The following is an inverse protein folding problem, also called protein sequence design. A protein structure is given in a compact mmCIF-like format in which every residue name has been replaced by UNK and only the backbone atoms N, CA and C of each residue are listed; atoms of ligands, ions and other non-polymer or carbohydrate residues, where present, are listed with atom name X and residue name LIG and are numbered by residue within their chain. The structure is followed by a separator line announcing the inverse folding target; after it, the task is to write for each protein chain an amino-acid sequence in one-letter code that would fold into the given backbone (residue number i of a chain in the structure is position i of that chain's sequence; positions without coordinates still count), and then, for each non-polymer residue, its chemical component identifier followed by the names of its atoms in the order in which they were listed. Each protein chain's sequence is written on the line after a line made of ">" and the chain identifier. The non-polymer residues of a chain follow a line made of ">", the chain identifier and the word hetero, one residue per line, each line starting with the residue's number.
data_IF_425059556262
#
_entry.id   IF_425059556262
#
_cell.length_a   1.000
_cell.length_b   1.000
_cell.length_c   1.000
_cell.angle_alpha   90.00
_cell.angle_beta   90.00
_cell.angle_gamma   90.00
#
_symmetry.space_group_name_H-M   'P 1'
#
loop_
_entity.id
_entity.type
_entity.pdbx_description
1 polymer ?
#
# COMPACT_ATOMS: atom_id res chain seq x y z
N UNK A 1 -2.97 5.06 -26.83
CA UNK A 1 -2.12 5.24 -26.31
C UNK A 1 -1.66 4.40 -24.69
N UNK A 2 -0.92 4.11 -24.37
CA UNK A 2 -0.56 2.91 -23.31
C UNK A 2 -0.32 3.59 -22.15
N UNK A 3 -0.69 3.21 -21.46
CA UNK A 3 -0.67 3.34 -20.14
C UNK A 3 0.91 2.80 -19.64
N UNK A 4 1.62 3.10 -18.95
CA UNK A 4 3.07 2.53 -18.67
C UNK A 4 3.43 3.04 -16.91
N UNK A 5 2.96 1.84 -16.46
CA UNK A 5 3.74 1.90 -14.69
C UNK A 5 5.09 1.43 -14.01
N UNK A 6 5.44 2.04 -13.72
CA UNK A 6 6.83 1.85 -13.23
C UNK A 6 6.81 1.74 -11.71
N UNK A 7 6.99 0.51 -11.36
CA UNK A 7 6.37 -0.53 -9.92
C UNK A 7 6.98 -1.76 -9.49
N UNK A 8 7.25 -1.93 -8.13
CA UNK A 8 6.79 -3.58 -8.11
C UNK A 8 6.18 -4.28 -7.07
N UNK A 9 6.31 -5.25 -6.95
CA UNK A 9 4.96 -6.01 -5.87
C UNK A 9 5.64 -5.85 -4.67
N UNK A 10 6.53 -5.42 -3.98
CA UNK A 10 7.46 -4.87 -2.72
C UNK A 10 6.70 -4.00 -1.80
N UNK A 11 7.06 -2.88 -3.02
CA UNK A 11 6.21 -1.88 -2.45
C UNK A 11 4.88 -1.09 -2.67
N UNK A 12 4.12 -1.21 -1.17
CA UNK A 12 3.31 -0.68 -0.64
C UNK A 12 2.18 -0.21 -1.98
N UNK A 13 2.60 1.62 -1.66
CA UNK A 13 1.98 1.98 -2.55
C UNK A 13 1.88 1.58 -4.56
N UNK A 14 2.73 0.30 -4.90
CA UNK A 14 2.73 0.66 -6.22
C UNK A 14 1.68 -1.11 -6.11
N UNK A 15 1.97 -1.98 -4.95
CA UNK A 15 0.44 -3.19 -5.06
C UNK A 15 -0.36 -1.97 -5.00
N UNK A 16 -0.83 -1.28 -4.07
CA UNK A 16 -2.12 -0.51 -4.23
C UNK A 16 -2.70 -0.01 -5.96
N UNK A 17 -1.33 0.64 -6.81
CA UNK A 17 -2.00 0.86 -7.58
C UNK A 17 -1.81 -0.26 -8.59
N UNK A 18 -1.46 -1.49 -8.87
CA UNK A 18 -1.20 -2.30 -9.43
C UNK A 18 -2.62 -3.30 -9.46
N UNK A 19 -3.19 -3.44 -7.78
CA UNK A 19 -4.14 -4.10 -7.85
C UNK A 19 -5.54 -3.01 -8.06
N UNK A 20 -5.47 -2.08 -7.90
CA UNK A 20 -6.57 -0.97 -8.55
C UNK A 20 -6.87 -1.10 -10.04
N UNK A 21 -5.64 -1.42 -10.93
CA UNK A 21 -5.52 -1.20 -12.07
C UNK A 21 -5.88 -2.90 -12.89
N UNK A 22 -6.26 -3.81 -12.08
CA UNK A 22 -5.82 -5.28 -12.50
C UNK A 22 -7.50 -5.36 -12.03
N UNK A 23 -8.36 -4.77 -10.80
CA UNK A 23 -9.44 -5.10 -10.84
C UNK A 23 -10.24 -4.17 -11.45
N UNK A 24 -9.99 -2.98 -12.07
CA UNK A 24 -10.71 -2.21 -12.93
C UNK A 24 -10.09 -2.69 -14.47
N UNK A 25 -9.60 -4.09 -14.82
CA UNK A 25 -9.83 -4.35 -15.80
C UNK A 25 -8.79 -3.21 -16.97
N UNK A 26 -7.68 -2.47 -16.45
CA UNK A 26 -7.51 -1.28 -16.96
C UNK A 26 -6.37 -1.78 -17.82
N UNK A 27 -5.89 -1.69 -19.20
CA UNK A 27 -4.88 -2.84 -19.77
C UNK A 27 -3.52 -1.41 -19.58
N UNK A 28 -2.04 -2.13 -18.84
CA UNK A 28 -1.37 -1.15 -18.71
C UNK A 28 -0.08 -2.11 -18.90
N UNK A 29 1.14 -1.37 -19.38
CA UNK A 29 2.58 -1.86 -19.06
C UNK A 29 3.37 -1.68 -18.10
N UNK A 30 3.38 -2.95 -17.38
CA UNK A 30 4.23 -2.38 -16.06
C UNK A 30 5.53 -2.71 -16.51
N UNK A 31 6.46 -1.78 -16.18
CA UNK A 31 8.31 -1.83 -15.93
C UNK A 31 8.43 -2.17 -14.66
N UNK A 32 8.55 -3.14 -14.44
CA UNK A 32 8.94 -4.19 -13.15
C UNK A 32 10.48 -3.67 -12.66
N UNK A 33 10.45 -3.05 -11.33
CA UNK A 33 11.32 -1.88 -10.93
C UNK A 33 11.94 -2.73 -9.83
N UNK A 34 12.61 -4.04 -9.93
CA UNK A 34 13.78 -4.60 -9.11
C UNK A 34 14.15 -3.86 -8.37
N UNK A 35 13.62 -4.16 -6.63
CA UNK A 35 14.09 -3.64 -5.30
C UNK A 35 15.84 -3.74 -5.20
N UNK A 36 16.44 -3.01 -5.21
CA UNK A 36 17.80 -2.82 -5.24
C UNK A 36 18.59 -2.50 -6.56
N UNK A 37 17.96 -2.52 -7.10
CA UNK A 37 17.67 -2.47 -8.58
C UNK A 37 19.00 -0.85 -9.13
N UNK A 38 19.92 -0.57 -10.13
CA UNK A 38 20.75 0.17 -10.50
C UNK A 38 19.88 1.00 -11.48
N UNK A 39 19.18 0.59 -11.72
CA UNK A 39 17.97 1.41 -12.46
C UNK A 39 17.08 2.54 -11.91
N UNK A 40 17.04 2.29 -10.57
CA UNK A 40 16.51 3.40 -9.72
C UNK A 40 17.39 4.69 -9.46
N UNK A 41 18.34 4.85 -10.30
CA UNK A 41 19.89 5.83 -9.95
C UNK A 41 20.37 6.17 -10.98
N UNK A 42 19.21 5.29 -12.81
CA UNK A 42 19.66 5.57 -13.93
C UNK A 42 19.32 7.06 -14.54
N UNK A 43 19.91 8.00 -15.05
CA UNK A 43 19.54 9.09 -15.79
C UNK A 43 17.67 9.36 -16.39
N UNK A 44 17.62 7.81 -17.14
CA UNK A 44 16.06 7.69 -17.75
C UNK A 44 15.21 7.58 -16.51
N UNK A 45 15.54 7.04 -15.20
CA UNK A 45 14.38 7.27 -14.54
C UNK A 45 14.43 8.08 -13.95
N UNK A 46 15.09 8.80 -13.12
CA UNK A 46 15.49 10.33 -12.48
C UNK A 46 14.34 11.27 -13.56
N UNK A 47 14.41 11.22 -14.40
CA UNK A 47 14.13 11.91 -15.43
C UNK A 47 12.26 11.69 -15.59
N UNK A 48 12.21 10.62 -14.99
CA UNK A 48 10.45 10.06 -15.06
C UNK A 48 9.96 10.44 -13.37
N UNK A 49 11.07 10.03 -12.74
CA UNK A 49 11.16 10.04 -11.32
C UNK A 49 11.76 11.09 -10.69
N UNK A 50 12.42 12.49 -10.06
CA UNK A 50 13.50 12.61 -9.23
C UNK A 50 13.63 12.48 -8.31
N UNK A 51 12.50 12.20 -7.32
CA UNK A 51 12.92 11.22 -6.37
C UNK A 51 13.17 9.89 -6.29
N UNK A 52 13.29 9.49 -7.52
CA UNK A 52 13.94 8.18 -7.64
C UNK A 52 13.34 6.88 -7.25
N UNK A 53 11.96 7.22 -6.93
CA UNK A 53 11.12 5.94 -5.63
C UNK A 53 10.10 5.64 -6.70
N UNK A 54 9.26 4.31 -6.82
CA UNK A 54 8.25 3.81 -7.26
C UNK A 54 6.71 3.77 -6.12
N UNK A 55 5.80 3.91 -6.83
CA UNK A 55 5.91 3.76 -7.98
C UNK A 55 5.38 4.89 -8.97
N UNK A 56 5.59 5.44 -10.43
CA UNK A 56 5.69 6.30 -11.55
C UNK A 56 4.80 5.37 -12.20
N UNK A 57 3.69 6.65 -13.10
CA UNK A 57 3.05 6.04 -14.55
C UNK A 57 3.27 7.82 -15.48
N UNK A 58 3.18 6.54 -16.77
CA UNK A 58 3.80 7.30 -17.96
C UNK A 58 2.13 7.44 -18.44
N UNK A 59 1.41 8.14 -19.07
CA UNK A 59 -0.15 8.12 -20.04
C UNK A 59 0.40 9.34 -21.05
N UNK A 60 0.72 8.68 -22.28
CA UNK A 60 1.74 9.79 -22.96
C UNK A 60 2.68 10.08 -22.97
N UNK A 61 2.41 11.46 -23.04
CA UNK A 61 3.50 12.75 -22.46
C UNK A 61 3.13 12.98 -20.86
N UNK A 62 2.31 12.89 -20.55
CA UNK A 62 1.62 12.85 -19.18
C UNK A 62 2.35 12.02 -17.44
N UNK A 63 3.34 12.35 -16.95
CA UNK A 63 3.80 11.71 -15.84
C UNK A 63 3.48 11.96 -14.84
N UNK A 64 3.63 10.99 -13.50
CA UNK A 64 2.74 11.35 -12.66
C UNK A 64 3.45 10.65 -11.65
N UNK A 65 3.86 10.74 -10.44
CA UNK A 65 4.53 10.10 -9.32
C UNK A 65 3.51 10.38 -7.58
N UNK A 66 3.95 9.75 -6.81
CA UNK A 66 2.93 9.39 -5.60
C UNK A 66 2.00 8.64 -6.00
N UNK A 67 2.09 7.47 -5.46
CA UNK A 67 1.12 6.35 -5.49
C UNK A 67 -0.22 6.62 -4.98
N UNK A 68 -0.52 7.82 -4.20
CA UNK A 68 -2.03 7.99 -3.93
C UNK A 68 -2.44 9.10 -5.20
N UNK A 69 -1.72 10.02 -5.60
CA UNK A 69 -1.62 10.71 -6.40
C UNK A 69 -2.32 9.89 -7.67
N UNK A 70 -1.56 8.77 -8.00
CA UNK A 70 -1.74 8.24 -9.29
C UNK A 70 -2.98 7.16 -8.89
N UNK A 71 -3.47 6.79 -7.72
CA UNK A 71 -4.66 6.48 -7.74
C UNK A 71 -5.90 7.12 -8.00
N UNK A 72 -5.72 8.21 -7.29
CA UNK A 72 -6.93 9.67 -7.58
C UNK A 72 -6.81 9.62 -9.55
N UNK A 73 -6.09 9.77 -9.98
CA UNK A 73 -5.88 10.22 -11.42
C UNK A 73 -6.42 8.87 -12.30
N UNK A 74 -6.30 7.82 -12.02
CA UNK A 74 -6.72 6.83 -12.24
C UNK A 74 -7.81 6.55 -12.36
N UNK A 75 -8.52 6.81 -10.97
CA UNK A 75 -9.63 6.88 -10.56
C UNK A 75 -10.70 7.82 -11.10
N UNK A 76 -10.39 9.27 -11.41
CA UNK A 76 -10.84 10.42 -12.33
C UNK A 76 -10.64 10.27 -13.75
N UNK A 77 -10.12 9.56 -14.46
CA UNK A 77 -9.92 9.00 -16.03
C UNK A 77 -10.82 7.48 -15.95
N UNK A 78 -10.84 6.63 -15.06
CA UNK A 78 -11.18 5.05 -15.54
C UNK A 78 -12.39 4.30 -14.47
N UNK A 79 -12.66 5.21 -13.34
CA UNK A 79 -13.57 4.56 -12.66
C UNK A 79 -14.71 5.43 -12.29
N UNK A 80 -15.60 5.87 -13.24
CA UNK A 80 -16.83 6.61 -12.56
C UNK A 80 -17.94 6.54 -12.57
N UNK A 81 -18.09 4.77 -11.67
CA UNK A 81 -19.15 4.13 -11.28
C UNK A 81 -19.62 5.56 -10.11
N UNK A 82 -21.09 5.37 -9.72
CA UNK A 82 -21.14 5.69 -7.98
C UNK A 82 -20.86 4.75 -7.22
N UNK A 83 -20.75 3.41 -7.33
CA UNK A 83 -19.89 2.50 -6.26
C UNK A 83 -18.62 2.22 -7.10
N UNK A 84 -18.10 3.50 -6.98
CA UNK A 84 -16.57 2.59 -7.75
C UNK A 84 -15.17 3.44 -6.70
N UNK A 85 -14.16 2.63 -7.23
CA UNK A 85 -13.25 3.19 -6.32
C UNK A 85 -12.85 4.31 -5.93
N UNK A 86 -13.20 5.48 -6.80
CA UNK A 86 -13.32 7.14 -6.64
C UNK A 86 -14.32 7.45 -7.08
N UNK A 87 -15.26 7.13 -6.69
CA UNK A 87 -16.56 8.21 -7.24
C UNK A 87 -16.53 9.20 -6.80
N UNK A 88 -17.46 10.34 -7.71
CA UNK A 88 -17.61 11.80 -7.85
C UNK A 88 -18.25 11.98 -6.73
N UNK A 89 -19.17 10.88 -5.79
CA UNK A 89 -19.82 11.86 -4.48
C UNK A 89 -18.90 12.81 -3.64
N UNK A 90 -18.92 14.21 -3.46
CA UNK A 90 -17.74 14.88 -2.43
C UNK A 90 -17.96 14.46 -1.57
N UNK A 91 -18.74 14.03 -0.66
CA UNK A 91 -18.17 13.76 1.07
C UNK A 91 -18.15 12.46 0.79
N UNK A 92 -18.19 10.96 -0.26
CA UNK A 92 -17.09 10.14 -0.63
C UNK A 92 -15.97 10.62 -0.66
N UNK A 93 -15.79 11.49 -0.99
CA UNK A 93 -14.33 11.34 -1.91
C UNK A 93 -13.26 12.45 -0.61
N UNK A 94 -14.40 12.82 0.42
CA UNK A 94 -13.48 13.96 1.25
C UNK A 94 -13.38 12.82 2.22
N UNK A 95 -14.10 11.76 2.55
CA UNK A 95 -13.18 10.74 3.74
C UNK A 95 -12.40 9.74 3.17
N UNK A 96 -12.24 9.61 1.58
CA UNK A 96 -11.33 8.92 0.94
C UNK A 96 -9.97 9.48 1.31
N UNK A 97 -9.96 10.88 0.62
CA UNK A 97 -8.76 11.80 0.28
C UNK A 97 -8.46 12.21 2.31
N UNK A 98 -9.18 12.55 3.16
CA UNK A 98 -8.70 12.04 4.52
C UNK A 98 -8.21 11.02 4.57
N UNK A 99 -8.52 9.93 4.58
CA UNK A 99 -7.27 8.89 5.07
C UNK A 99 -6.36 8.79 4.16
N UNK A 100 -6.72 9.14 2.83
CA UNK A 100 -5.30 8.78 1.79
C UNK A 100 -3.97 10.00 2.23
N UNK A 101 -4.32 11.53 2.85
CA UNK A 101 -3.73 12.50 3.74
C UNK A 101 -3.01 11.71 5.12
N UNK A 102 -4.11 11.11 5.78
CA UNK A 102 -3.57 10.72 7.33
C UNK A 102 -2.68 9.91 7.10
N UNK A 103 -3.08 8.88 6.27
CA UNK A 103 -2.16 7.12 6.29
C UNK A 103 -0.43 7.44 6.22
N UNK A 104 -0.22 8.82 5.54
CA UNK A 104 1.41 9.01 5.46
C UNK A 104 2.21 9.19 6.65
N UNK A 105 1.74 9.89 7.77
CA UNK A 105 2.12 9.87 8.94
C UNK A 105 1.57 9.09 10.18
N UNK A 106 0.94 7.80 9.54
CA UNK A 106 0.12 6.77 10.17
C UNK A 106 0.62 5.69 9.76
N UNK A 107 -0.33 4.81 9.32
CA UNK A 107 -0.32 3.24 8.75
C UNK A 107 0.78 3.16 7.92
N UNK A 108 1.53 4.23 7.27
CA UNK A 108 2.64 4.42 6.45
C UNK A 108 3.95 4.31 7.06
N UNK A 109 3.84 4.19 8.47
CA UNK A 109 4.17 4.53 9.77
C UNK A 109 5.11 2.76 10.02
N UNK A 110 4.40 1.91 9.67
CA UNK A 110 4.51 0.58 9.79
C UNK A 110 5.69 -0.39 8.93
N UNK A 111 5.37 0.28 7.77
CA UNK A 111 7.03 0.59 6.40
C UNK A 111 7.93 1.05 7.03
N UNK A 112 8.28 2.47 7.41
CA UNK A 112 9.08 2.80 7.92
C UNK A 112 9.78 2.77 9.18
N UNK A 113 9.06 2.51 10.24
CA UNK A 113 9.84 1.60 11.74
C UNK A 113 9.23 0.40 11.99
N UNK A 114 8.72 -0.28 11.16
CA UNK A 114 8.85 -1.46 11.29
C UNK A 114 9.39 -2.99 10.04
N UNK A 115 8.45 -2.88 8.72
CA UNK A 115 9.17 -3.83 8.06
C UNK A 115 10.69 -3.29 7.29
N UNK A 116 11.29 -1.69 7.21
CA UNK A 116 12.17 -1.69 6.53
C UNK A 116 13.38 -1.81 7.90
N UNK A 117 13.47 -1.64 9.20
CA UNK A 117 13.97 -1.62 10.11
C UNK A 117 14.38 -3.62 10.09
N UNK A 118 13.32 -4.25 10.18
CA UNK A 118 13.35 -5.65 9.76
C UNK A 118 14.36 -6.05 8.81
N UNK A 119 14.02 -5.52 7.75
CA UNK A 119 14.76 -5.86 6.54
C UNK A 119 16.26 -5.53 6.71
N UNK A 120 16.50 -4.40 7.10
CA UNK A 120 17.75 -3.92 7.58
C UNK A 120 18.71 -4.68 8.81
N UNK A 121 18.13 -5.01 9.58
CA UNK A 121 18.10 -6.29 10.68
C UNK A 121 18.26 -7.49 9.94
N UNK A 122 17.94 -8.08 9.11
CA UNK A 122 18.05 -9.66 8.19
C UNK A 122 19.14 -9.36 7.40
N UNK A 123 19.61 -8.46 6.86
CA UNK A 123 20.83 -8.13 5.92
C UNK A 123 21.97 -7.53 6.93
N UNK A 124 22.22 -7.59 8.08
CA UNK A 124 23.15 -6.94 9.07
C UNK A 124 23.44 -5.53 8.53
N UNK A 125 22.31 -4.79 7.99
CA UNK A 125 22.61 -3.73 7.99
C UNK A 125 21.72 -2.78 8.58
N UNK A 126 21.26 -3.00 9.99
CA UNK A 126 20.48 -1.98 10.77
C UNK A 126 21.25 -0.95 11.30
N UNK A 127 20.76 0.50 11.36
CA UNK A 127 21.45 1.46 11.87
C UNK A 127 20.81 1.10 13.27
N UNK A 128 21.44 2.21 14.42
CA UNK A 128 20.93 2.31 15.83
C UNK A 128 19.19 3.40 15.77
N UNK A 129 19.08 3.92 14.57
CA UNK A 129 17.40 4.70 14.41
C UNK A 129 16.61 3.14 14.31
N UNK A 130 17.21 2.62 13.67
CA UNK A 130 16.21 1.13 13.14
C UNK A 130 15.91 0.40 14.00
N UNK A 131 17.17 -0.07 14.45
CA UNK A 131 16.81 -0.46 16.30
C UNK A 131 16.00 0.09 17.26
N UNK A 132 16.22 1.33 17.69
CA UNK A 132 15.45 1.93 18.62
C UNK A 132 13.73 2.49 17.73
N UNK A 133 13.40 2.49 16.58
CA UNK A 133 12.12 2.57 15.80
C UNK A 133 11.27 0.76 16.33
N UNK A 134 12.31 -0.50 16.03
CA UNK A 134 11.53 -1.69 16.58
C UNK A 134 11.25 -1.64 18.39
N UNK A 135 11.99 -0.99 18.71
CA UNK A 135 11.28 -1.33 20.41
C UNK A 135 10.02 -0.75 20.30
N UNK A 136 9.78 0.26 19.95
CA UNK A 136 8.59 1.14 19.60
C UNK A 136 7.15 0.19 18.59
N UNK A 137 7.62 -0.77 18.16
CA UNK A 137 6.65 -1.35 16.71
C UNK A 137 5.52 -1.77 17.58
N UNK A 138 5.29 -2.48 18.79
CA UNK A 138 3.86 -2.65 19.84
C UNK A 138 3.42 -1.57 20.05
N UNK A 139 3.50 -0.65 20.69
CA UNK A 139 3.22 0.91 20.82
C UNK A 139 2.44 1.33 19.30
N UNK A 140 3.37 1.11 18.55
CA UNK A 140 2.73 2.06 16.83
C UNK A 140 1.71 1.43 16.12
N UNK A 141 1.73 -0.02 16.83
CA UNK A 141 0.81 -1.42 15.51
C UNK A 141 -0.20 -0.71 16.54
N UNK A 142 -0.53 -1.00 18.30
CA UNK A 142 -1.50 -0.52 19.27
C UNK A 142 -2.06 0.37 18.95
N UNK A 143 -1.72 1.99 18.52
CA UNK A 143 -2.00 2.61 18.15
C UNK A 143 -2.61 3.16 17.34
N UNK A 144 -2.41 2.44 16.32
CA UNK A 144 -2.84 2.73 14.88
C UNK A 144 -3.60 1.61 14.68
N UNK A 145 -4.06 0.41 14.63
CA UNK A 145 -5.03 -0.33 15.16
C UNK A 145 -6.28 -0.08 15.45
N UNK A 146 -6.02 0.64 16.89
CA UNK A 146 -7.25 1.33 17.90
C UNK A 146 -7.84 2.49 16.92
N UNK A 147 -7.32 3.51 16.30
CA UNK A 147 -7.74 4.09 15.18
C UNK A 147 -8.20 3.37 14.02
N UNK A 148 -7.78 2.41 13.33
CA UNK A 148 -9.08 1.57 12.34
C UNK A 148 -9.98 1.15 13.18
N UNK A 149 -10.08 0.35 14.12
CA UNK A 149 -10.86 -0.08 14.72
C UNK A 149 -11.96 1.05 14.69
N UNK A 150 -11.60 2.05 14.94
CA UNK A 150 -12.82 3.33 15.01
C UNK A 150 -13.63 3.85 13.90
N UNK A 151 -12.58 3.62 12.75
CA UNK A 151 -12.47 4.09 11.36
C UNK A 151 -13.87 3.06 10.84
N UNK A 152 -13.82 1.70 11.23
CA UNK A 152 -14.57 0.90 11.06
C UNK A 152 -15.56 0.26 11.90
N UNK A 153 -16.00 1.17 12.44
CA UNK A 153 -16.79 0.83 13.84
C UNK A 153 -18.17 0.86 13.37
N UNK A 154 -18.63 1.26 12.56
CA UNK A 154 -19.96 1.19 12.13
C UNK A 154 -19.96 0.93 10.45
N UNK A 155 -18.93 0.57 9.62
CA UNK A 155 -18.61 1.06 8.21
C UNK A 155 -17.95 -0.51 7.87
N UNK A 156 -17.94 -0.57 6.29
CA UNK A 156 -17.49 -2.24 6.17
C UNK A 156 -16.44 -1.80 5.48
N UNK A 157 -15.96 -0.55 5.31
CA UNK A 157 -14.96 0.36 5.06
C UNK A 157 -14.61 1.37 5.16
N UNK A 158 -12.94 1.55 4.93
CA UNK A 158 -12.43 3.08 5.09
C UNK A 158 -12.86 4.26 5.09
N UNK A 159 -13.78 4.80 3.57
CA UNK A 159 -14.01 5.60 3.63
C UNK A 159 -15.75 5.81 3.95
N UNK A 160 -15.93 4.99 4.61
CA UNK A 160 -17.37 5.21 5.35
C UNK A 160 -18.44 4.77 4.59
N UNK A 161 -17.79 3.88 3.58
CA UNK A 161 -19.26 3.42 2.39
C UNK A 161 -19.28 1.52 2.25
N UNK A 162 -20.38 1.23 1.67
CA UNK A 162 -20.81 0.02 1.32
C UNK A 162 -20.05 -0.78 0.71
N UNK A 163 -18.98 -0.02 0.14
CA UNK A 163 -18.04 -0.96 -1.43
C UNK A 163 -16.36 -0.46 -0.81
N UNK A 164 -15.69 -1.45 -1.63
CA UNK A 164 -13.86 -1.01 -1.52
C UNK A 164 -13.59 0.25 -2.14
N UNK A 165 -12.96 1.22 -1.37
CA UNK A 165 -12.52 2.17 -2.25
C UNK A 165 -10.59 2.32 -2.38
N UNK A 166 -10.03 3.56 -3.05
CA UNK A 166 -8.74 3.74 -3.51
C UNK A 166 -8.16 4.18 -1.60
N UNK A 167 -9.13 4.37 -0.85
CA UNK A 167 -8.17 4.07 0.59
C UNK A 167 -8.11 3.32 1.39
N UNK A 168 -8.99 2.06 0.81
CA UNK A 168 -9.24 -0.03 1.54
C UNK A 168 -7.76 -0.36 0.72
N UNK A 169 -7.48 0.18 -0.54
CA UNK A 169 -6.30 -0.67 -1.18
C UNK A 169 -4.94 -0.30 -0.20
N UNK A 170 -5.11 1.32 0.16
CA UNK A 170 -3.74 1.97 0.24
C UNK A 170 -3.53 1.42 1.95
N UNK A 171 -4.43 1.51 2.63
CA UNK A 171 -4.55 1.01 4.23
C UNK A 171 -4.31 -0.55 4.00
N UNK A 172 -4.98 -1.52 3.03
CA UNK A 172 -4.37 -3.11 3.14
C UNK A 172 -3.48 -3.63 2.66
N UNK A 173 -2.61 -2.40 1.61
CA UNK A 173 -1.19 -2.96 1.22
C UNK A 173 0.06 -2.27 1.97
N UNK A 174 -0.46 -1.53 3.20
CA UNK A 174 -0.24 -1.45 4.11
C UNK A 174 0.00 -2.21 5.64
N UNK A 175 -0.32 -2.56 5.49
CA UNK A 175 -1.20 -3.78 6.90
C UNK A 175 -0.81 -5.19 6.77
N UNK A 176 -0.90 -6.13 4.97
CA UNK A 176 -0.70 -6.91 5.04
C UNK A 176 0.61 -7.62 5.36
N UNK A 177 1.76 -6.91 4.95
CA UNK A 177 3.10 -6.62 5.33
C UNK A 177 3.23 -7.22 6.14
N UNK A 178 2.59 -6.95 7.39
CA UNK A 178 2.56 -7.31 9.02
C UNK A 178 2.17 -8.52 8.95
N UNK A 179 1.27 -8.52 8.54
CA UNK A 179 0.41 -10.18 8.60
C UNK A 179 1.22 -10.98 8.36
N UNK A 180 2.10 -10.74 6.58
CA UNK A 180 3.34 -11.94 6.18
C UNK A 180 4.41 -12.23 7.54
N UNK A 181 4.93 -10.83 8.01
CA UNK A 181 5.68 -10.75 9.51
C UNK A 181 5.27 -11.88 10.52
N UNK A 182 3.88 -12.20 10.40
CA UNK A 182 3.63 -12.28 11.73
C UNK A 182 2.67 -12.15 12.87
N UNK A 183 2.47 -11.05 12.23
CA UNK A 183 1.64 -10.03 13.11
C UNK A 183 0.15 -10.46 12.91
N UNK A 184 -0.20 -10.57 14.30
CA UNK A 184 -1.65 -11.11 14.76
C UNK A 184 -2.74 -10.09 14.92
N UNK A 185 -4.22 -9.97 14.84
CA UNK A 185 -4.63 -8.94 14.78
C UNK A 185 -6.15 -9.21 15.20
N UNK A 186 -6.14 -10.66 15.85
CA UNK A 186 -7.77 -11.13 16.41
C UNK A 186 -8.16 -10.40 17.92
N UNK A 187 -7.46 -9.73 18.05
CA UNK A 187 -7.93 -8.71 19.19
C UNK A 187 -9.11 -7.25 18.76
N UNK A 188 -8.66 -7.12 17.14
CA UNK A 188 -9.02 -5.64 16.49
C UNK A 188 -10.45 -6.83 15.33
N UNK A 189 -11.32 -7.09 16.14
CA UNK A 189 -12.43 -7.65 15.34
C UNK A 189 -12.53 -7.11 14.12
N UNK A 190 -13.51 -5.72 14.16
CA UNK A 190 -13.45 -5.01 12.78
C UNK A 190 -12.66 -4.65 11.95
N UNK A 191 -11.06 -4.42 11.92
CA UNK A 191 -10.04 -4.69 11.47
C UNK A 191 -9.84 -5.95 10.63
N UNK A 192 -10.19 -6.88 11.63
CA UNK A 192 -9.81 -8.77 11.12
C UNK A 192 -11.11 -8.90 9.91
N UNK A 193 -12.25 -8.31 10.52
CA UNK A 193 -13.66 -8.45 9.39
C UNK A 193 -12.78 -8.03 8.31
N UNK A 194 -12.60 -6.76 8.13
CA UNK A 194 -12.17 -5.87 7.08
C UNK A 194 -10.88 -6.28 6.30
N UNK A 195 -10.18 -7.15 7.07
CA UNK A 195 -8.78 -7.78 6.17
C UNK A 195 -9.13 -8.85 5.56
N UNK A 196 -10.44 -10.19 6.01
CA UNK A 196 -11.05 -11.10 5.40
C UNK A 196 -11.83 -10.55 4.21
N UNK A 197 -12.46 -9.30 4.04
CA UNK A 197 -13.17 -8.13 2.93
C UNK A 197 -12.32 -8.34 2.01
N UNK A 198 -10.67 -7.89 2.42
CA UNK A 198 -10.05 -7.34 1.05
C UNK A 198 -8.87 -8.54 0.39
N UNK A 199 -9.30 -9.38 1.77
CA UNK A 199 -8.84 -10.79 0.87
C UNK A 199 -9.44 -11.39 0.11
N UNK A 200 -10.57 -11.52 -0.02
CA UNK A 200 -11.79 -12.04 -0.85
C UNK A 200 -11.86 -11.38 -2.01
N UNK A 201 -10.97 -10.36 -2.42
CA UNK A 201 -11.00 -9.73 -3.29
C UNK A 201 -10.37 -10.20 -4.91
N UNK A 202 -10.65 -10.17 -5.88
CA UNK A 202 -10.20 -10.39 -7.05
C UNK A 202 -8.43 -10.03 -7.00
N UNK A 203 -7.90 -11.07 -7.82
CA UNK A 203 -6.32 -10.40 -8.02
C UNK A 203 -5.49 -10.43 -6.83
N UNK A 204 -5.94 -10.87 -5.23
CA UNK A 204 -5.23 -10.35 -4.06
C UNK A 204 -4.07 -11.12 -4.36
N UNK A 205 -4.47 -12.42 -4.15
CA UNK A 205 -3.45 -13.29 -3.95
C UNK A 205 -1.71 -13.16 -5.40
N UNK A 206 -2.09 -13.02 -6.18
CA UNK A 206 -1.30 -12.95 -7.65
C UNK A 206 -0.58 -11.57 -7.18
N UNK A 207 -1.10 -10.60 -6.62
CA UNK A 207 -0.17 -8.82 -6.16
C UNK A 207 0.24 -9.41 -4.91
N UNK A 208 0.36 -9.73 -4.24
CA UNK A 208 0.53 -9.68 -2.57
C UNK A 208 1.41 -10.98 -2.57
N UNK A 209 1.46 -12.17 -3.92
CA UNK A 209 2.62 -13.39 -3.57
C UNK A 209 3.78 -12.64 -3.76
N UNK A 210 4.64 -11.74 -4.21
CA UNK A 210 6.09 -11.80 -4.13
C UNK A 210 6.46 -11.19 -3.06
N UNK A 211 5.16 -9.82 -2.41
CA UNK A 211 5.78 -9.33 -1.10
C UNK A 211 5.97 -10.72 0.53
N UNK A 212 5.06 -11.60 -0.20
CA UNK A 212 4.95 -12.27 0.47
C UNK A 212 6.54 -14.20 0.85
N UNK A 213 6.40 -14.27 -0.59
CA UNK A 213 8.05 -15.04 -0.50
C UNK A 213 9.18 -13.74 -0.61
N UNK A 214 9.06 -12.58 -0.46
CA UNK A 214 10.28 -11.92 0.04
C UNK A 214 10.33 -11.72 1.70
N UNK A 215 9.33 -11.96 2.12
CA UNK A 215 9.03 -12.00 3.62
C UNK A 215 9.42 -13.40 3.74
N UNK A 216 9.46 -14.48 3.80
CA UNK A 216 9.83 -15.46 3.72
C UNK A 216 11.11 -15.74 3.73
N UNK A 217 11.96 -15.45 2.48
CA UNK A 217 13.08 -15.61 1.85
C UNK A 217 13.76 -14.76 2.84
N UNK A 218 13.91 -13.96 3.40
CA UNK A 218 14.26 -12.59 4.19
C UNK A 218 14.26 -13.29 6.20
N UNK A 219 13.36 -14.38 6.50
CA UNK A 219 13.01 -14.73 7.36
C UNK A 219 12.80 -13.52 8.55
N UNK A 220 11.88 -12.83 7.85
CA UNK A 220 11.07 -11.82 8.50
C UNK A 220 9.75 -12.17 9.44
N UNK A 221 9.28 -13.35 9.30
CA UNK A 221 8.43 -13.84 10.29
C UNK A 221 9.42 -13.97 11.44
N UNK A 222 9.15 -13.05 12.52
CA UNK A 222 10.34 -12.82 13.80
C UNK A 222 9.20 -12.59 14.53
N UNK A 223 8.09 -12.32 14.19
CA UNK A 223 7.00 -12.55 15.39
C UNK A 223 6.07 -13.80 15.72
N UNK A 224 6.88 -14.23 16.32
CA UNK A 224 6.08 -15.22 17.27
C UNK A 224 5.98 -14.65 18.35
N UNK A 225 4.06 -14.67 18.34
CA UNK A 225 3.39 -14.29 19.68
C UNK A 225 3.59 -15.22 20.95
#
# INVERSE_FOLDING_TARGET
>A
MSLTLYANFISQPSRAVIWALKIKDVDFELVEMKTGSAVFKSDEFKAINPNCLVPAVKDGDFVLTEGMAILQYLGDKYWTGPKDLYPKDAKVRAKINEFLHWHHTNTRLFTLNIFRPEIAKSVNNATPKDLAALEEKDALVAKEFNLLETFLANNDYIAHTDFPTIADFAAYCEIDQLEFMGFEFSKYPKVSAWIARMKAMNFHDEVHQQLKEFVEKLNLRSYQS
#
